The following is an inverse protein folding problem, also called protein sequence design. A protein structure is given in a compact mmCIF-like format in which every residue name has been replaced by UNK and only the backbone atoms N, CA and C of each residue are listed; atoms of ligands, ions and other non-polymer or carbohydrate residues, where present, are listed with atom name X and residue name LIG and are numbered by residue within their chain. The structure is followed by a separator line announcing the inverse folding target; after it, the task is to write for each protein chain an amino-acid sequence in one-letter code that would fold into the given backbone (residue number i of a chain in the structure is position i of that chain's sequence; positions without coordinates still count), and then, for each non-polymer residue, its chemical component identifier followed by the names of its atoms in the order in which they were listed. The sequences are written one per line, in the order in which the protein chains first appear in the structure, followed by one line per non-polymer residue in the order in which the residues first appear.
data_IF_630630545117
#
_entry.id   IF_630630545117
#
_cell.length_a   1.000
_cell.length_b   1.000
_cell.length_c   1.000
_cell.angle_alpha   90.00
_cell.angle_beta   90.00
_cell.angle_gamma   90.00
#
_symmetry.space_group_name_H-M   'P 1'
#
loop_
_entity.id
_entity.type
_entity.pdbx_description
1 polymer ?
#
# COMPACT_ATOMS: atom_id res chain seq x y z
N UNK A 1 11.86 -12.97 -11.95
CA UNK A 1 11.37 -12.30 -10.73
C UNK A 1 12.36 -13.26 -9.01
N UNK A 2 13.08 -12.29 -8.27
CA UNK A 2 13.67 -13.28 -7.36
C UNK A 2 12.54 -14.06 -6.60
N UNK A 3 13.20 -15.15 -6.05
CA UNK A 3 12.23 -16.09 -4.95
C UNK A 3 11.30 -15.42 -4.22
N UNK A 4 11.78 -14.65 -3.34
CA UNK A 4 10.83 -14.28 -1.82
C UNK A 4 9.96 -12.96 -2.60
N UNK A 5 10.08 -12.31 -3.44
CA UNK A 5 8.80 -11.64 -4.54
C UNK A 5 8.05 -12.03 -4.46
N UNK A 6 8.38 -13.81 -5.66
CA UNK A 6 7.68 -14.35 -6.29
C UNK A 6 6.48 -15.07 -5.27
N UNK A 7 7.48 -15.22 -3.69
CA UNK A 7 6.43 -15.89 -2.60
C UNK A 7 5.19 -14.74 -2.25
N UNK A 8 5.53 -13.82 -2.16
CA UNK A 8 4.68 -12.39 -1.47
C UNK A 8 3.50 -12.50 -2.77
N UNK A 9 4.21 -12.41 -4.03
CA UNK A 9 2.60 -12.44 -5.02
C UNK A 9 1.85 -13.82 -4.52
N UNK A 10 2.21 -15.10 -4.56
CA UNK A 10 1.86 -16.15 -4.82
C UNK A 10 0.78 -16.42 -3.47
N UNK A 11 1.51 -15.90 -2.23
CA UNK A 11 0.37 -15.80 -1.41
C UNK A 11 -0.64 -14.93 -1.42
N UNK A 12 -0.82 -13.32 -1.92
CA UNK A 12 -1.21 -12.37 -2.35
C UNK A 12 -2.54 -12.70 -3.25
N UNK A 13 -1.73 -13.43 -4.13
CA UNK A 13 -3.26 -13.72 -5.09
C UNK A 13 -3.72 -15.35 -4.70
N UNK A 14 -3.40 -15.95 -3.60
CA UNK A 14 -3.99 -17.13 -3.39
C UNK A 14 -5.22 -16.93 -2.46
N UNK A 15 -5.45 -15.33 -2.24
CA UNK A 15 -6.43 -15.08 -1.70
C UNK A 15 -6.80 -15.17 -0.32
N UNK A 16 -6.14 -15.76 0.56
CA UNK A 16 -6.32 -16.30 1.68
C UNK A 16 -6.33 -15.39 2.83
N UNK A 17 -6.52 -14.09 2.64
CA UNK A 17 -6.24 -13.28 4.33
C UNK A 17 -7.70 -13.40 4.66
N UNK A 18 -7.83 -13.24 6.05
CA UNK A 18 -8.77 -13.57 7.17
C UNK A 18 -9.51 -12.63 6.50
N UNK A 19 -10.98 -12.34 6.30
CA UNK A 19 -11.74 -11.67 5.95
C UNK A 19 -13.35 -11.16 7.44
N UNK A 20 -12.74 -11.71 8.90
CA UNK A 20 -13.44 -11.89 10.04
C UNK A 20 -13.48 -10.55 10.42
N UNK A 21 -13.13 -9.35 10.17
CA UNK A 21 -12.55 -8.36 10.83
C UNK A 21 -12.18 -8.31 12.14
N UNK A 22 -12.22 -9.27 12.93
CA UNK A 22 -12.01 -9.60 14.38
C UNK A 22 -10.29 -9.70 14.87
N UNK A 23 -10.27 -8.85 15.85
CA UNK A 23 -9.03 -8.29 16.42
C UNK A 23 -8.73 -8.78 17.88
N UNK A 24 -7.28 -9.16 17.62
CA UNK A 24 -6.73 -9.76 19.02
C UNK A 24 -5.62 -8.71 19.59
N UNK A 25 -5.51 -8.12 20.52
CA UNK A 25 -4.35 -7.18 21.39
C UNK A 25 -3.53 -8.12 21.16
N UNK A 26 -3.69 -9.33 21.92
CA UNK A 26 -2.53 -10.44 22.58
C UNK A 26 -1.55 -11.13 21.24
N UNK A 27 -2.50 -11.66 20.72
CA UNK A 27 -1.94 -12.02 19.12
C UNK A 27 -1.02 -10.94 18.30
N UNK A 28 -1.56 -9.57 18.61
CA UNK A 28 -0.79 -8.35 18.23
C UNK A 28 -0.07 -8.46 18.51
N UNK A 29 0.33 -8.37 19.82
CA UNK A 29 1.77 -8.13 20.46
C UNK A 29 2.90 -9.43 20.40
N UNK A 30 2.50 -10.79 20.07
CA UNK A 30 3.15 -12.14 19.69
C UNK A 30 3.46 -11.83 18.72
N UNK A 31 2.63 -11.30 17.54
CA UNK A 31 2.90 -11.33 15.86
C UNK A 31 4.18 -9.78 16.01
N UNK A 32 4.15 -8.60 16.71
CA UNK A 32 4.73 -7.37 16.55
C UNK A 32 6.06 -8.26 17.04
N UNK A 33 6.58 -8.89 17.73
CA UNK A 33 7.35 -9.38 18.38
C UNK A 33 7.72 -10.68 17.90
N UNK A 34 7.07 -11.23 16.94
CA UNK A 34 7.82 -12.26 15.78
C UNK A 34 8.54 -11.36 15.04
N UNK A 35 8.32 -10.72 14.24
CA UNK A 35 8.63 -9.86 13.13
C UNK A 35 9.84 -9.31 13.64
N UNK A 36 9.66 -8.24 15.01
CA UNK A 36 10.80 -7.89 15.55
C UNK A 36 12.11 -8.67 15.61
N UNK A 37 11.74 -10.11 16.07
CA UNK A 37 12.47 -11.08 16.31
C UNK A 37 13.02 -11.70 14.40
N UNK A 38 12.33 -11.59 13.72
CA UNK A 38 12.12 -12.10 12.41
C UNK A 38 13.54 -11.07 11.69
N UNK A 39 13.30 -10.30 11.98
CA UNK A 39 14.22 -9.10 11.25
C UNK A 39 15.55 -8.45 12.59
N UNK A 40 15.49 -7.52 12.49
CA UNK A 40 16.64 -6.33 13.59
C UNK A 40 16.98 -7.08 14.81
N UNK A 41 16.46 -8.53 15.14
CA UNK A 41 17.23 -9.06 16.47
C UNK A 41 18.06 -10.11 15.68
N UNK A 42 18.18 -10.19 14.37
CA UNK A 42 19.15 -11.74 14.32
C UNK A 42 20.08 -10.52 13.00
N UNK A 43 20.86 -11.43 12.38
CA UNK A 43 21.23 -11.38 11.20
C UNK A 43 20.98 -11.79 9.96
N UNK A 44 21.00 -11.41 9.11
CA UNK A 44 19.66 -11.50 7.77
C UNK A 44 18.30 -11.44 8.67
N UNK A 45 17.34 -12.06 7.30
CA UNK A 45 16.18 -11.64 7.64
C UNK A 45 15.04 -12.69 7.38
N UNK A 46 14.30 -13.11 8.15
CA UNK A 46 13.15 -14.18 8.11
C UNK A 46 12.43 -13.45 7.09
N UNK A 47 12.23 -13.52 5.95
CA UNK A 47 11.22 -12.91 4.78
C UNK A 47 10.23 -13.99 5.17
N UNK A 48 9.79 -15.11 5.17
CA UNK A 48 8.75 -16.12 5.60
C UNK A 48 8.04 -15.98 6.52
N UNK A 49 8.49 -15.34 7.84
CA UNK A 49 8.06 -14.66 8.52
C UNK A 49 7.02 -13.76 8.38
N UNK A 50 7.63 -12.52 7.79
CA UNK A 50 6.91 -11.26 7.39
C UNK A 50 6.08 -11.43 5.89
N UNK A 51 5.79 -12.15 5.27
CA UNK A 51 5.45 -13.17 4.36
C UNK A 51 4.15 -13.57 5.18
N UNK A 52 4.32 -14.38 5.89
CA UNK A 52 3.18 -15.51 6.71
C UNK A 52 2.35 -14.05 7.14
N UNK A 53 3.10 -13.44 7.97
CA UNK A 53 2.04 -11.89 8.83
C UNK A 53 1.34 -11.21 8.05
N UNK A 54 1.95 -10.73 7.29
CA UNK A 54 1.29 -9.33 6.44
C UNK A 54 0.72 -9.91 5.30
N UNK A 55 0.66 -10.97 4.96
CA UNK A 55 -0.28 -11.52 3.85
C UNK A 55 -1.42 -12.44 4.47
N UNK A 56 -1.78 -12.92 5.52
CA UNK A 56 -2.58 -13.66 5.98
C UNK A 56 -3.35 -13.23 6.77
N UNK A 57 -2.99 -12.07 7.57
CA UNK A 57 -4.15 -11.52 8.74
C UNK A 57 -4.92 -10.33 8.20
N UNK A 58 -6.44 -9.75 8.67
CA UNK A 58 -6.95 -9.16 8.16
C UNK A 58 -6.97 -7.82 8.54
N UNK A 59 -7.05 -6.69 7.89
CA UNK A 59 -6.42 -5.68 7.84
C UNK A 59 -6.89 -5.00 9.24
N UNK A 60 -7.77 -5.22 9.91
CA UNK A 60 -7.95 -4.54 11.56
C UNK A 60 -6.69 -4.56 12.75
N UNK A 61 -6.77 -6.07 12.57
CA UNK A 61 -5.49 -7.18 13.13
C UNK A 61 -4.03 -6.37 12.98
N UNK A 62 -3.65 -6.21 11.24
CA UNK A 62 -2.42 -5.84 10.85
C UNK A 62 -2.50 -4.38 11.50
N UNK A 63 -3.05 -3.42 11.80
CA UNK A 63 -2.97 -2.16 11.85
C UNK A 63 -2.64 -2.08 13.80
N UNK A 64 -3.77 -3.61 14.47
CA UNK A 64 -3.08 -3.27 15.97
C UNK A 64 -1.41 -3.74 15.79
N UNK A 65 -1.01 -5.10 15.38
CA UNK A 65 0.09 -5.55 14.59
C UNK A 65 1.36 -4.46 14.78
N UNK A 66 0.72 -3.32 13.49
CA UNK A 66 1.64 -2.52 13.54
C UNK A 66 2.17 -1.15 14.78
N UNK A 67 0.99 -1.25 15.78
CA UNK A 67 0.98 -0.43 16.83
C UNK A 67 1.93 -1.13 17.65
N UNK A 68 1.40 -2.14 17.84
CA UNK A 68 2.40 -3.02 19.37
C UNK A 68 3.80 -3.16 18.60
N UNK A 69 4.32 -3.33 17.02
CA UNK A 69 5.54 -3.30 16.82
C UNK A 69 6.15 -1.73 17.22
N UNK A 70 5.68 -1.12 17.00
CA UNK A 70 6.52 0.93 17.23
C UNK A 70 6.68 0.75 18.55
N UNK A 71 5.25 0.10 19.96
CA UNK A 71 5.94 0.11 21.25
C UNK A 71 6.94 -0.61 21.37
N UNK A 72 6.92 -1.76 20.99
CA UNK A 72 8.15 -2.61 21.41
C UNK A 72 9.32 -2.09 20.79
N UNK A 73 9.70 -1.56 19.38
CA UNK A 73 10.90 -1.40 18.44
C UNK A 73 11.24 0.11 18.67
N UNK A 74 10.45 1.01 19.01
CA UNK A 74 10.22 2.76 19.07
C UNK A 74 10.35 3.40 17.83
N UNK A 75 10.17 2.31 16.44
CA UNK A 75 9.86 2.54 14.95
C UNK A 75 8.61 1.92 14.63
N UNK A 76 8.23 2.49 12.66
CA UNK A 76 7.32 1.66 12.39
C UNK A 76 7.75 0.63 11.95
N UNK A 77 7.13 -0.56 11.34
CA UNK A 77 7.26 -1.96 10.66
C UNK A 77 8.23 -0.67 8.98
N UNK A 78 7.53 -0.06 8.37
CA UNK A 78 7.95 0.25 7.24
C UNK A 78 9.26 0.75 7.35
N UNK A 79 9.60 1.49 8.28
CA UNK A 79 11.33 1.70 8.45
C UNK A 79 12.01 0.46 8.91
N UNK A 80 11.52 -0.91 9.39
CA UNK A 80 12.27 -1.92 9.82
C UNK A 80 12.71 -2.72 8.05
N UNK A 81 11.32 -2.44 7.65
CA UNK A 81 11.15 -2.86 6.30
C UNK A 81 12.22 -2.77 5.46
N UNK A 82 12.56 -1.09 5.15
CA UNK A 82 13.16 -0.21 4.49
C UNK A 82 14.65 -0.98 4.85
N UNK A 83 14.97 -1.11 6.15
CA UNK A 83 16.27 -1.66 6.56
C UNK A 83 16.65 -3.07 6.24
N UNK A 84 15.85 -4.10 6.16
CA UNK A 84 16.23 -5.47 6.13
C UNK A 84 15.97 -5.69 4.83
N UNK A 85 15.11 -5.22 4.08
CA UNK A 85 14.82 -5.63 2.22
C UNK A 85 15.14 -4.84 1.16
N UNK A 86 15.18 -5.57 0.22
CA UNK A 86 15.83 -4.44 -1.10
C UNK A 86 14.84 -4.99 -1.87
N UNK A 87 14.81 -4.15 -3.35
CA UNK A 87 14.35 -4.30 -4.25
C UNK A 87 12.62 -4.73 -4.33
N UNK A 88 12.21 -5.70 -5.80
CA UNK A 88 11.26 -5.65 -5.42
C UNK A 88 10.46 -6.16 -4.46
N UNK A 89 10.51 -7.09 -3.39
CA UNK A 89 10.44 -7.67 -1.94
C UNK A 89 10.25 -6.60 -0.66
N UNK A 90 10.95 -5.39 -0.68
CA UNK A 90 10.94 -4.14 -0.14
C UNK A 90 9.69 -3.40 -0.37
N UNK A 91 10.04 -3.30 -1.74
CA UNK A 91 8.41 -2.34 -1.70
C UNK A 91 7.38 -2.87 -2.17
N UNK A 92 6.97 -4.37 -2.68
CA UNK A 92 5.78 -5.15 -2.55
C UNK A 92 5.15 -5.19 -0.69
N UNK A 93 6.57 -5.16 -0.22
CA UNK A 93 5.97 -5.55 1.62
C UNK A 93 5.79 -3.56 2.51
N UNK A 94 6.29 -2.56 1.74
CA UNK A 94 5.88 -1.58 1.84
C UNK A 94 4.42 -1.04 1.06
N UNK A 95 4.11 -1.71 0.00
CA UNK A 95 2.51 -1.52 -0.39
C UNK A 95 1.97 -2.21 0.17
N UNK A 96 1.93 -3.32 0.72
CA UNK A 96 0.82 -4.01 1.64
C UNK A 96 0.85 -2.93 3.19
N UNK A 97 2.15 -2.64 3.57
CA UNK A 97 1.77 -1.90 4.64
C UNK A 97 0.92 -0.60 4.54
N UNK A 98 1.36 0.36 3.10
CA UNK A 98 0.51 1.49 2.81
C UNK A 98 -1.15 1.36 2.52
N UNK A 99 -1.70 0.09 2.29
CA UNK A 99 -3.02 -0.81 1.92
C UNK A 99 -3.45 -0.68 3.02
N UNK A 100 -2.54 -1.55 3.86
CA UNK A 100 -3.43 -1.77 5.19
C UNK A 100 -3.59 -0.44 6.09
N UNK A 101 -2.71 0.62 6.51
CA UNK A 101 -2.76 1.78 6.82
C UNK A 101 -3.93 3.00 6.06
N UNK A 102 -3.83 2.96 5.14
CA UNK A 102 -4.80 4.20 4.10
C UNK A 102 -5.21 3.72 2.72
N UNK A 103 -5.77 2.48 2.30
CA UNK A 103 -5.88 2.25 1.07
C UNK A 103 -6.08 3.37 -0.30
N UNK A 104 -7.08 4.40 0.46
CA UNK A 104 -7.49 6.13 -0.76
C UNK A 104 -5.97 6.57 -0.37
N UNK A 105 -5.31 6.46 0.28
CA UNK A 105 -3.64 7.42 0.46
C UNK A 105 -3.07 6.83 -0.42
N UNK A 106 -2.75 5.29 -0.53
CA UNK A 106 -2.07 4.39 -1.43
C UNK A 106 -2.09 4.75 -2.69
N UNK A 107 -3.43 4.68 -3.64
CA UNK A 107 -3.96 5.08 -4.14
C UNK A 107 -3.95 6.43 -4.81
N UNK A 108 -3.90 7.18 -4.19
CA UNK A 108 -3.90 9.08 -4.27
C UNK A 108 -2.02 8.87 -4.48
N UNK A 109 -1.26 8.46 -3.41
CA UNK A 109 0.33 8.60 -3.63
C UNK A 109 0.78 7.89 -5.65
N UNK A 110 0.38 7.05 -6.00
CA UNK A 110 0.52 6.37 -7.36
C UNK A 110 0.03 7.24 -8.43
N UNK A 111 -1.23 7.92 -8.14
CA UNK A 111 -1.98 8.58 -9.29
C UNK A 111 -0.64 9.89 -9.27
N UNK A 112 -0.57 11.09 -7.83
CA UNK A 112 0.52 11.48 -8.34
C UNK A 112 1.98 11.05 -8.86
N UNK A 113 2.20 10.17 -8.54
CA UNK A 113 3.79 9.73 -8.99
C UNK A 113 3.02 9.42 -10.07
N UNK A 114 2.51 8.97 -10.99
CA UNK A 114 1.97 8.42 -12.44
C UNK A 114 1.86 9.84 -13.26
N UNK A 115 1.69 11.04 -12.70
CA UNK A 115 1.73 12.29 -13.32
C UNK A 115 2.56 13.28 -13.02
N UNK A 116 3.45 13.22 -12.00
CA UNK A 116 4.60 14.02 -11.21
C UNK A 116 6.18 13.51 -12.56
N UNK A 117 6.26 15.16 -13.12
CA UNK A 117 7.83 15.04 -13.59
C UNK A 117 7.56 15.62 -14.87
N UNK A 118 8.09 14.86 -16.04
CA UNK A 118 7.96 15.86 -17.12
C UNK A 118 7.45 14.07 -17.87
N UNK A 119 6.28 14.68 -18.78
CA UNK A 119 5.40 13.43 -19.22
C UNK A 119 4.35 12.48 -18.33
N UNK A 120 3.98 11.45 -18.50
CA UNK A 120 2.70 11.14 -18.02
C UNK A 120 2.63 9.42 -18.31
N UNK A 121 2.94 8.48 -16.94
CA UNK A 121 3.08 7.51 -17.11
C UNK A 121 1.47 6.90 -17.23
N UNK A 122 1.25 6.67 -18.67
CA UNK A 122 -0.31 7.11 -19.16
C UNK A 122 -0.82 5.35 -18.48
N UNK A 123 -0.17 4.36 -18.78
CA UNK A 123 -0.64 3.37 -18.34
C UNK A 123 -1.14 2.69 -17.12
N UNK A 124 0.01 3.90 -16.18
CA UNK A 124 -0.40 3.43 -14.52
C UNK A 124 -1.33 4.41 -14.71
N UNK A 125 -1.76 5.66 -14.72
CA UNK A 125 -2.84 6.91 -14.87
C UNK A 125 -4.10 6.01 -14.88
N UNK A 126 -4.00 5.63 -16.83
CA UNK A 126 -5.48 4.68 -16.90
C UNK A 126 -5.84 3.51 -16.03
N UNK A 127 -5.07 2.73 -15.76
CA UNK A 127 -5.47 1.56 -14.75
C UNK A 127 -6.00 2.29 -13.44
N UNK A 128 -5.45 3.44 -12.97
CA UNK A 128 -5.64 3.56 -11.64
C UNK A 128 -6.78 4.07 -11.33
N UNK A 129 -7.21 5.23 -12.60
CA UNK A 129 -8.47 5.85 -12.71
C UNK A 129 -9.98 4.72 -12.69
N UNK A 130 -9.45 3.93 -13.49
CA UNK A 130 -10.53 2.91 -14.76
C UNK A 130 -10.69 1.81 -13.48
N UNK A 131 -9.94 0.93 -12.61
CA UNK A 131 -10.09 0.29 -11.80
C UNK A 131 -10.32 0.84 -10.26
N UNK A 132 -10.28 2.21 -9.65
CA UNK A 132 -10.72 2.70 -8.99
C UNK A 132 -11.88 3.58 -8.72
N UNK A 133 -12.74 4.29 -10.40
CA UNK A 133 -13.53 5.31 -10.38
C UNK A 133 -15.31 4.74 -9.85
N UNK A 134 -15.30 3.44 -9.98
CA UNK A 134 -16.63 2.54 -8.95
C UNK A 134 -16.25 2.26 -7.61
N UNK A 135 -15.37 2.28 -7.30
CA UNK A 135 -15.06 1.66 -5.79
C UNK A 135 -14.55 2.73 -4.52
N UNK A 136 -13.57 3.70 -5.04
CA UNK A 136 -13.62 4.55 -3.54
C UNK A 136 -12.74 5.79 -4.08
N UNK A 137 -13.22 6.33 -5.79
CA UNK A 137 -12.73 7.20 -6.45
C UNK A 137 -13.05 8.90 -5.30
N UNK A 138 -13.97 8.76 -4.66
CA UNK A 138 -14.22 9.96 -4.02
C UNK A 138 -13.06 10.17 -2.47
N UNK A 139 -12.95 8.75 -2.27
CA UNK A 139 -11.79 9.04 -0.53
C UNK A 139 -10.58 8.95 -1.56
N UNK A 140 -10.19 8.65 -2.46
CA UNK A 140 -8.89 8.81 -3.44
C UNK A 140 -8.94 10.55 -3.46
N UNK A 141 -9.59 10.80 -3.98
CA UNK A 141 -9.74 12.79 -4.71
C UNK A 141 -9.20 13.19 -3.12
N UNK A 142 -10.40 12.74 -2.00
CA UNK A 142 -9.95 13.39 -0.69
C UNK A 142 -8.41 13.58 -0.01
N UNK A 143 -8.19 12.23 -0.34
CA UNK A 143 -6.75 11.85 0.37
C UNK A 143 -5.96 12.85 -0.74
N UNK A 144 -6.04 12.81 -2.03
CA UNK A 144 -5.45 13.26 -2.87
C UNK A 144 -4.86 15.16 -3.20
N UNK A 145 -6.41 15.25 -1.95
CA UNK A 145 -6.51 17.04 -2.06
C UNK A 145 -5.36 17.34 -1.00
N UNK A 146 -5.63 16.30 0.31
CA UNK A 146 -4.91 16.49 1.52
C UNK A 146 -3.27 16.32 1.60
N UNK A 147 -3.25 15.68 0.47
CA UNK A 147 -1.45 15.56 0.58
C UNK A 147 -0.55 15.77 -0.22
N UNK A 148 -1.34 16.48 -1.38
CA UNK A 148 -0.60 17.03 -2.57
C UNK A 148 -1.52 18.69 -2.80
N UNK A 149 -2.04 19.30 -2.06
CA UNK A 149 -2.76 20.55 -1.90
C UNK A 149 -3.21 20.92 -3.35
N UNK A 150 -3.41 20.06 -4.11
CA UNK A 150 -4.14 20.44 -5.61
C UNK A 150 -5.76 18.93 -5.41
N UNK A 151 -6.42 19.59 -6.27
CA UNK A 151 -7.40 18.33 -6.95
C UNK A 151 -6.63 17.61 -7.76
N UNK A 152 -7.34 16.49 -7.55
CA UNK A 152 -7.05 15.21 -8.35
C UNK A 152 -7.26 16.08 -10.11
N UNK A 153 -8.45 16.05 -10.61
CA UNK A 153 -8.60 16.93 -11.76
C UNK A 153 -7.85 17.96 -12.26
N UNK A 154 -7.57 18.82 -11.37
CA UNK A 154 -6.71 19.80 -11.49
C UNK A 154 -5.38 19.03 -12.38
N UNK A 155 -4.93 18.05 -10.92
CA UNK A 155 -3.27 17.40 -11.85
C UNK A 155 -3.55 16.23 -13.26
N UNK A 156 -5.15 16.34 -13.07
CA UNK A 156 -4.94 15.87 -14.70
C UNK A 156 -5.36 16.77 -15.97
N UNK A 157 -5.94 17.81 -15.75
CA UNK A 157 -6.01 18.90 -16.40
C UNK A 157 -4.67 19.81 -17.21
N UNK A 158 -4.20 19.65 -15.89
CA UNK A 158 -2.15 20.31 -16.22
C UNK A 158 -1.34 19.42 -17.16
N UNK A 159 -2.02 17.96 -16.77
CA UNK A 159 -1.06 17.07 -17.50
C UNK A 159 -1.45 15.87 -18.51
N UNK A 160 -2.69 16.26 -18.94
CA UNK A 160 -3.19 15.34 -20.33
C UNK A 160 -3.80 16.68 -20.86
N UNK A 161 -4.53 16.43 -22.12
CA UNK A 161 -5.25 16.80 -23.14
C UNK A 161 -6.81 16.07 -23.69
N UNK A 162 -6.77 16.61 -24.74
CA UNK A 162 -8.18 16.35 -25.94
C UNK A 162 -9.27 15.53 -24.77
N UNK A 163 -9.57 14.73 -25.98
CA UNK A 163 -10.77 13.63 -25.39
C UNK A 163 -10.22 12.68 -24.43
N UNK A 164 -8.98 12.23 -24.53
CA UNK A 164 -8.16 11.30 -23.56
C UNK A 164 -8.29 12.25 -22.16
N UNK A 165 -7.82 13.27 -21.61
CA UNK A 165 -8.11 14.48 -20.58
C UNK A 165 -9.58 14.34 -20.18
N UNK A 166 -10.82 14.50 -21.23
CA UNK A 166 -11.91 14.89 -20.32
C UNK A 166 -12.88 13.18 -20.17
N UNK A 167 -12.05 12.28 -20.69
CA UNK A 167 -13.06 10.58 -20.48
C UNK A 167 -11.96 10.82 -18.89
N UNK A 168 -10.58 10.64 -18.68
CA UNK A 168 -10.15 10.49 -17.59
C UNK A 168 -11.01 11.49 -16.50
N UNK A 169 -11.19 12.69 -16.96
CA UNK A 169 -12.17 13.82 -15.51
C UNK A 169 -13.23 13.00 -15.34
N UNK A 170 -14.27 12.66 -16.81
CA UNK A 170 -15.52 12.11 -16.62
C UNK A 170 -15.31 11.07 -15.54
N UNK A 171 -14.69 9.82 -15.73
CA UNK A 171 -14.01 9.33 -14.69
C UNK A 171 -14.22 9.50 -12.95
N UNK A 172 -13.22 10.30 -13.23
CA UNK A 172 -12.51 10.80 -11.36
C UNK A 172 -13.68 11.69 -11.17
N UNK A 173 -14.76 12.60 -11.65
CA UNK A 173 -16.29 12.76 -10.92
C UNK A 173 -17.06 12.19 -10.85
N UNK A 174 -16.94 10.75 -11.55
CA UNK A 174 -17.85 10.50 -11.44
C UNK A 174 -19.89 10.62 -12.00
N UNK A 175 -20.48 10.34 -12.35
CA UNK A 175 -21.95 10.49 -13.09
C UNK A 175 -23.45 11.06 -11.74
#
# INVERSE_FOLDING_TARGET
MKRHFQRLLVSLCAGGRDESNFTDGLRANQDARKLYSAGERRLGTDESCFNQILASQNFSQLRLVFAEYEKVTKHSIEKAIESEFSGDIRDGLLAVCAVVRNRPAYFAKLLYESMKGLGTRDNDLIRLVVSRCEYDMVDIRGQFQAMYKTSLENMIKGDCSGAYKDGLIALVNGN
#
